data_IF_132125129726
#
_entry.id   IF_132125129726
#
_cell.length_a   1.000
_cell.length_b   1.000
_cell.length_c   1.000
_cell.angle_alpha   90.00
_cell.angle_beta   90.00
_cell.angle_gamma   90.00
#
_symmetry.space_group_name_H-M   'P 1'
#
loop_
_entity.id
_entity.type
_entity.pdbx_description
1 polymer ?
#
# COMPACT_ATOMS: atom_id res chain seq x y z
N UNK A 1 -21.71 -32.10 -9.12
CA UNK A 1 -21.28 -30.88 -9.02
C UNK A 1 -20.48 -30.63 -7.47
N UNK A 2 -19.66 -30.43 -7.71
CA UNK A 2 -18.55 -30.15 -6.16
C UNK A 2 -19.32 -28.99 -5.88
N UNK A 3 -19.35 -28.76 -4.76
CA UNK A 3 -19.91 -27.31 -4.11
C UNK A 3 -18.53 -27.23 -3.60
N UNK A 4 -17.49 -26.16 -3.89
CA UNK A 4 -16.47 -25.63 -3.56
C UNK A 4 -16.78 -24.25 -2.67
N UNK A 5 -16.42 -24.22 -1.61
CA UNK A 5 -16.75 -23.25 -0.60
C UNK A 5 -15.84 -22.45 -1.04
N UNK A 6 -16.19 -20.85 -1.31
CA UNK A 6 -14.88 -20.04 -1.91
C UNK A 6 -14.49 -19.62 -0.88
N UNK A 7 -13.24 -20.02 -0.41
CA UNK A 7 -12.14 -19.69 0.52
C UNK A 7 -11.43 -18.07 0.14
N UNK A 8 -11.33 -17.23 1.18
CA UNK A 8 -10.90 -16.06 0.95
C UNK A 8 -9.08 -16.25 -0.14
N UNK A 9 -9.04 -15.17 -0.55
CA UNK A 9 -8.11 -14.96 -1.22
C UNK A 9 -6.61 -15.29 -0.15
N UNK A 10 -5.24 -15.67 -0.67
CA UNK A 10 -4.24 -14.94 0.56
C UNK A 10 -3.34 -13.99 -0.56
N UNK A 11 -3.84 -12.91 0.33
CA UNK A 11 -3.37 -11.30 -0.03
C UNK A 11 -2.19 -11.16 0.75
N UNK A 12 -0.87 -10.31 -0.10
CA UNK A 12 0.26 -10.08 0.56
C UNK A 12 -0.23 -8.77 0.94
N UNK A 13 1.18 -8.29 2.20
CA UNK A 13 1.00 -6.55 2.54
C UNK A 13 2.60 -6.23 2.10
N UNK A 14 2.26 -4.98 2.56
CA UNK A 14 3.97 -4.04 1.95
C UNK A 14 4.10 -3.38 3.55
N UNK A 15 5.52 -2.88 4.02
CA UNK A 15 6.25 -2.02 4.67
C UNK A 15 7.54 -1.81 3.80
N UNK A 16 7.56 -0.36 3.62
CA UNK A 16 8.64 0.22 2.95
C UNK A 16 8.81 2.11 3.68
N UNK A 17 10.00 1.62 4.06
CA UNK A 17 10.74 3.02 4.57
C UNK A 17 11.62 3.61 3.37
N UNK A 18 11.26 5.22 3.29
CA UNK A 18 12.25 6.03 2.30
C UNK A 18 12.61 7.15 2.48
N UNK A 19 13.79 8.03 2.86
CA UNK A 19 14.64 8.90 3.49
C UNK A 19 13.52 10.23 2.69
N UNK A 20 13.12 11.30 4.06
CA UNK A 20 12.50 12.49 3.38
C UNK A 20 13.83 13.39 2.49
N UNK A 21 13.09 14.58 1.73
CA UNK A 21 14.09 15.00 0.91
C UNK A 21 13.58 16.43 0.29
N UNK A 22 14.22 17.59 0.42
CA UNK A 22 14.11 18.87 0.05
C UNK A 22 12.55 18.96 -0.57
N UNK A 23 11.98 17.81 -1.47
CA UNK A 23 10.96 17.42 -2.52
C UNK A 23 10.02 16.51 -1.60
N UNK A 24 8.97 16.82 -2.10
CA UNK A 24 7.96 15.38 -1.63
C UNK A 24 8.37 13.85 -2.59
N UNK A 25 8.51 13.13 -1.57
CA UNK A 25 9.12 11.72 -2.17
C UNK A 25 8.11 10.82 -2.84
N UNK A 26 7.93 10.09 -3.36
CA UNK A 26 7.22 8.77 -4.19
C UNK A 26 7.85 7.71 -3.78
N UNK A 27 7.39 6.81 -3.46
CA UNK A 27 7.69 5.33 -3.66
C UNK A 27 6.46 4.13 -3.93
N UNK A 28 6.78 3.05 -4.54
CA UNK A 28 5.84 2.36 -5.29
C UNK A 28 6.38 0.87 -4.89
N UNK A 29 5.46 -0.11 -5.28
CA UNK A 29 5.49 -1.63 -5.07
C UNK A 29 4.64 -2.35 -5.55
N UNK A 30 4.36 -3.87 -5.44
CA UNK A 30 3.58 -4.70 -5.85
C UNK A 30 3.00 -5.16 -4.78
N UNK A 31 1.47 -5.66 -4.81
CA UNK A 31 1.20 -6.58 -3.54
C UNK A 31 0.24 -7.80 -4.44
N UNK A 32 0.18 -9.07 -4.00
CA UNK A 32 0.07 -10.01 -5.18
C UNK A 32 -1.52 -10.92 -4.24
N UNK A 33 -2.27 -11.14 -5.21
CA UNK A 33 -3.37 -11.89 -4.62
C UNK A 33 -3.34 -13.09 -4.82
N UNK A 34 -3.48 -14.43 -4.55
CA UNK A 34 -3.64 -15.62 -4.86
C UNK A 34 -4.85 -16.35 -4.32
N UNK A 35 -5.94 -16.68 -4.82
CA UNK A 35 -6.98 -17.93 -4.70
C UNK A 35 -6.53 -18.92 -5.41
N UNK A 36 -7.08 -19.87 -4.29
CA UNK A 36 -6.79 -21.38 -5.27
C UNK A 36 -7.71 -22.16 -5.75
N UNK A 37 -9.24 -21.79 -5.86
CA UNK A 37 -10.10 -21.97 -5.98
C UNK A 37 -10.91 -21.16 -7.58
N UNK A 38 -10.48 -19.84 -6.93
CA UNK A 38 -10.98 -19.05 -7.87
C UNK A 38 -10.13 -17.81 -9.12
N UNK A 39 -10.28 -17.26 -9.93
CA UNK A 39 -9.53 -16.30 -10.91
C UNK A 39 -8.97 -14.84 -10.05
N UNK A 40 -9.48 -14.88 -8.89
CA UNK A 40 -9.59 -13.77 -7.89
C UNK A 40 -7.84 -13.16 -7.59
N UNK A 41 -7.01 -13.19 -8.39
CA UNK A 41 -6.01 -12.78 -8.27
C UNK A 41 -5.43 -11.46 -8.56
N UNK A 42 -6.42 -10.37 -8.33
CA UNK A 42 -6.84 -8.79 -8.44
C UNK A 42 -7.06 -8.34 -7.42
N UNK A 43 -6.80 -6.44 -7.62
CA UNK A 43 -7.34 -6.07 -6.41
C UNK A 43 -8.71 -4.97 -6.87
N UNK A 44 -9.09 -4.29 -5.84
CA UNK A 44 -10.11 -3.31 -5.82
C UNK A 44 -9.19 -1.92 -6.58
N UNK A 45 -9.05 -1.10 -7.70
CA UNK A 45 -8.55 -0.18 -7.87
C UNK A 45 -8.96 0.63 -7.03
N UNK A 46 -8.06 1.56 -6.03
CA UNK A 46 -8.30 2.78 -5.24
C UNK A 46 -7.42 3.65 -5.11
N UNK A 47 -8.02 4.84 -4.81
CA UNK A 47 -6.88 6.41 -4.00
C UNK A 47 -7.46 6.68 -3.09
N UNK A 48 -6.78 6.52 -2.23
CA UNK A 48 -6.92 6.76 -0.73
C UNK A 48 -5.83 7.84 -0.24
N UNK A 49 -6.57 8.87 -0.01
CA UNK A 49 -6.07 10.11 0.37
C UNK A 49 -5.73 10.14 2.15
N UNK A 50 -4.25 10.08 2.12
CA UNK A 50 -3.81 9.97 3.43
C UNK A 50 -3.18 11.63 4.15
N UNK A 51 -2.99 11.77 5.32
CA UNK A 51 -2.83 12.69 6.44
C UNK A 51 -1.25 13.20 5.83
N UNK A 52 -0.52 12.51 5.37
CA UNK A 52 0.71 12.37 4.76
C UNK A 52 1.34 12.12 3.70
N UNK A 53 0.15 11.72 2.55
CA UNK A 53 0.37 11.65 1.59
C UNK A 53 -0.74 10.80 0.60
N UNK A 54 -0.82 10.69 -0.52
CA UNK A 54 -2.08 9.61 -1.01
C UNK A 54 -1.74 8.50 -1.19
N UNK A 55 -1.76 7.55 -1.23
CA UNK A 55 -1.75 6.01 -2.27
C UNK A 55 -2.83 5.73 -3.18
N UNK A 56 -2.48 5.51 -4.45
CA UNK A 56 -2.64 4.70 -5.44
C UNK A 56 -2.53 3.32 -5.57
N UNK A 57 -3.70 1.88 -5.80
CA UNK A 57 -3.58 1.01 -6.20
C UNK A 57 -4.10 0.75 -7.55
N UNK A 58 -3.42 -0.32 -8.39
CA UNK A 58 -4.25 -0.93 -9.51
C UNK A 58 -5.21 -1.76 -9.67
N UNK A 59 -5.96 -2.91 -10.38
CA UNK A 59 -6.05 -3.90 -10.53
C UNK A 59 -5.12 -5.16 -10.29
N UNK A 60 -3.94 -4.95 -10.91
CA UNK A 60 -2.72 -5.56 -10.83
C UNK A 60 -2.05 -5.58 -9.69
N UNK A 61 -2.36 -4.94 -8.18
CA UNK A 61 -1.82 -4.23 -7.09
C UNK A 61 -0.34 -3.47 -6.80
N UNK A 62 -0.05 -3.01 -8.37
CA UNK A 62 0.53 -2.20 -8.78
C UNK A 62 -0.08 -0.68 -7.66
N UNK A 63 1.05 0.06 -6.58
CA UNK A 63 0.88 1.03 -5.86
C UNK A 63 1.71 1.88 -6.05
N UNK A 64 1.60 2.67 -5.62
CA UNK A 64 1.89 4.26 -5.54
C UNK A 64 1.92 5.48 -4.58
N UNK A 65 2.90 5.49 -3.44
CA UNK A 65 2.15 6.42 -2.53
C UNK A 65 3.18 8.06 -2.93
N UNK A 66 2.09 8.97 -3.06
CA UNK A 66 3.34 10.24 -3.01
C UNK A 66 2.86 11.02 -2.17
N UNK A 67 4.01 11.34 -1.04
CA UNK A 67 4.01 12.43 -0.11
C UNK A 67 3.26 13.50 -0.46
N UNK A 68 2.79 14.32 0.31
CA UNK A 68 1.72 16.37 0.21
C UNK A 68 2.95 17.11 0.45
N UNK A 69 3.84 16.48 1.26
CA UNK A 69 5.05 17.96 1.49
C UNK A 69 6.43 16.93 1.39
N UNK A 70 7.37 17.84 1.47
CA UNK A 70 8.95 17.33 1.84
C UNK A 70 9.54 16.92 2.89
N UNK A 71 8.45 17.54 3.79
CA UNK A 71 8.91 16.95 5.21
C UNK A 71 10.33 17.51 5.71
N UNK A 72 10.81 18.11 5.37
CA UNK A 72 12.24 18.86 5.50
C UNK A 72 12.61 19.50 7.10
N UNK A 73 11.75 19.50 8.19
CA UNK A 73 11.56 19.70 9.13
C UNK A 73 11.72 18.23 10.19
N UNK A 74 11.64 17.19 9.68
CA UNK A 74 12.52 16.01 10.23
C UNK A 74 13.76 15.68 10.29
N UNK A 75 14.26 15.49 11.97
CA UNK A 75 15.94 15.77 11.88
C UNK A 75 15.89 13.88 11.81
N UNK A 76 17.41 13.55 12.04
CA UNK A 76 17.86 11.86 12.20
C UNK A 76 17.22 11.78 13.57
N UNK A 77 16.58 10.81 13.44
CA UNK A 77 15.61 9.69 14.23
C UNK A 77 14.09 10.18 14.21
N UNK A 78 13.49 11.42 13.88
CA UNK A 78 12.32 11.55 13.47
C UNK A 78 11.77 10.90 12.55
N UNK A 79 10.64 10.58 12.58
CA UNK A 79 9.79 9.61 11.94
C UNK A 79 8.59 9.94 11.34
N UNK A 80 7.79 10.01 10.35
CA UNK A 80 5.84 9.87 10.20
C UNK A 80 5.72 8.26 9.67
N UNK A 81 4.51 7.58 9.72
CA UNK A 81 3.98 6.30 9.70
C UNK A 81 2.63 6.65 9.33
N UNK A 82 2.34 5.93 8.18
CA UNK A 82 1.00 5.42 7.74
C UNK A 82 0.93 4.52 6.98
N UNK A 83 -0.52 3.64 7.51
CA UNK A 83 -0.80 2.62 6.82
C UNK A 83 -2.23 2.60 6.22
N UNK A 84 -2.10 2.29 5.15
CA UNK A 84 -3.09 2.21 4.32
C UNK A 84 -3.75 1.26 4.39
N UNK A 85 -5.37 1.16 4.29
CA UNK A 85 -6.17 -0.56 4.04
C UNK A 85 -6.28 -0.48 2.33
N UNK A 86 -6.02 -1.85 1.58
CA UNK A 86 -6.76 -1.62 0.58
C UNK A 86 -7.14 -3.35 0.30
N UNK A 87 -7.97 -3.84 -0.87
CA UNK A 87 -9.15 -4.85 -0.76
C UNK A 87 -8.49 -5.45 -1.89
N UNK A 88 -8.72 -7.12 -2.19
CA UNK A 88 -8.57 -7.73 -3.08
C UNK A 88 -10.35 -8.31 -3.92
N UNK A 89 -10.58 -8.17 -4.93
CA UNK A 89 -12.16 -8.07 -5.09
C UNK A 89 -12.68 -9.30 -5.09
N UNK A 90 -12.68 -10.15 -3.94
CA UNK A 90 -13.30 -10.58 -3.10
C UNK A 90 -13.66 -10.05 -1.57
N UNK A 91 -12.95 -8.61 -1.38
CA UNK A 91 -13.19 -8.50 -0.17
C UNK A 91 -11.67 -8.70 0.97
N UNK A 92 -10.92 -9.75 0.37
CA UNK A 92 -10.31 -9.52 1.61
C UNK A 92 -8.87 -8.72 1.53
N UNK A 93 -9.31 -8.16 2.63
CA UNK A 93 -8.00 -6.72 3.12
C UNK A 93 -6.56 -6.92 3.58
N UNK A 94 -5.75 -6.22 2.76
CA UNK A 94 -4.41 -6.17 3.13
C UNK A 94 -3.88 -4.93 3.50
N UNK A 95 -2.62 -4.50 3.83
CA UNK A 95 -1.91 -3.36 4.04
C UNK A 95 -0.21 -3.16 3.50
N UNK A 96 -0.62 -1.71 3.25
CA UNK A 96 0.96 -0.88 3.11
C UNK A 96 1.62 -0.39 4.17
N UNK A 97 2.27 0.19 4.45
CA UNK A 97 2.71 0.61 5.56
C UNK A 97 3.96 1.42 5.15
N UNK A 98 4.15 2.74 5.06
CA UNK A 98 4.64 3.80 4.49
C UNK A 98 5.73 4.71 5.67
N UNK A 99 7.06 4.97 5.58
CA UNK A 99 7.32 5.59 6.86
C UNK A 99 8.59 6.17 6.10
N UNK A 100 8.43 7.50 6.16
CA UNK A 100 9.01 8.63 5.67
C UNK A 100 10.42 9.01 6.84
N UNK A 101 11.43 8.80 6.93
CA UNK A 101 12.49 9.40 8.25
C UNK A 101 13.36 10.47 7.57
N UNK A 102 13.33 10.84 8.96
CA UNK A 102 13.98 12.66 8.64
C UNK A 102 15.50 12.20 8.29
N UNK A 103 16.23 13.29 7.66
CA UNK A 103 17.69 13.12 7.54
C UNK A 103 18.54 14.68 8.09
N UNK A 104 17.58 15.34 8.36
CA UNK A 104 18.74 16.58 8.55
C UNK A 104 19.24 16.38 10.29
#
# INVERSE_FOLDING_TARGET
TINGTNDAATVSSATVAIDETDKAVTTSGTLTSTDVDNPDNAFTPDSIAGTNGDLNIDANGHWVFTANSAFNQLNVGDKIEETFTVSSIDGTASTIKVTINGTN
#
